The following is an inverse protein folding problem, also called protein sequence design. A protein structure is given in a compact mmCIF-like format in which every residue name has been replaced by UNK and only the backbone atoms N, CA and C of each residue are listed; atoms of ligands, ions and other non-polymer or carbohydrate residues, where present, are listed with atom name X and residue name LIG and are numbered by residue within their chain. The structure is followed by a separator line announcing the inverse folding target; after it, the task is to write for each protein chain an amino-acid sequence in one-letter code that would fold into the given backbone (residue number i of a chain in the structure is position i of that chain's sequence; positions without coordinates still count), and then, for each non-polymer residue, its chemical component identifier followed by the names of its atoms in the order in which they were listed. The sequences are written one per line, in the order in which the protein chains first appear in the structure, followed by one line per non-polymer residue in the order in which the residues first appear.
data_IF_663188840095
#
_entry.id   IF_663188840095
#
_cell.length_a   1.000
_cell.length_b   1.000
_cell.length_c   1.000
_cell.angle_alpha   90.00
_cell.angle_beta   90.00
_cell.angle_gamma   90.00
#
_symmetry.space_group_name_H-M   'P 1'
#
loop_
_entity.id
_entity.type
_entity.pdbx_description
1 polymer ?
#
# COMPACT_ATOMS: atom_id res chain seq x y z
N UNK A 1 73.04 -28.39 -18.24
CA UNK A 1 72.30 -27.18 -18.74
C UNK A 1 71.21 -27.44 -18.73
N UNK A 2 70.62 -27.74 -17.85
CA UNK A 2 69.77 -27.32 -16.35
C UNK A 2 68.29 -26.67 -17.11
N UNK A 3 67.14 -26.71 -16.26
CA UNK A 3 65.80 -26.68 -16.27
C UNK A 3 65.56 -25.45 -16.74
N UNK A 4 64.04 -26.10 -17.46
CA UNK A 4 62.46 -25.03 -17.14
C UNK A 4 62.27 -24.24 -17.19
N UNK A 5 61.19 -23.41 -17.68
CA UNK A 5 61.14 -21.86 -17.63
C UNK A 5 59.99 -21.44 -15.97
N UNK A 6 60.34 -20.51 -15.45
CA UNK A 6 59.90 -20.29 -14.12
C UNK A 6 58.22 -19.58 -14.44
N UNK A 7 57.82 -20.64 -13.42
CA UNK A 7 56.23 -19.98 -13.08
C UNK A 7 55.97 -18.71 -12.74
N UNK A 8 55.57 -17.86 -13.63
CA UNK A 8 54.90 -16.62 -13.20
C UNK A 8 53.89 -16.76 -11.48
N UNK A 9 54.47 -16.00 -10.79
CA UNK A 9 53.93 -15.77 -9.73
C UNK A 9 52.69 -14.31 -9.56
N UNK A 10 51.46 -14.88 -10.42
CA UNK A 10 50.43 -13.94 -10.40
C UNK A 10 50.12 -13.31 -9.09
N UNK A 11 49.51 -12.33 -8.69
CA UNK A 11 49.81 -11.56 -7.57
C UNK A 11 48.63 -12.12 -6.41
N UNK A 12 49.48 -12.20 -5.72
CA UNK A 12 48.89 -12.54 -4.08
C UNK A 12 47.41 -11.35 -3.71
N UNK A 13 46.49 -12.17 -3.82
CA UNK A 13 45.03 -11.66 -3.24
C UNK A 13 45.23 -11.75 -1.88
N UNK A 14 45.98 -11.12 -0.65
CA UNK A 14 45.96 -11.52 0.17
C UNK A 14 47.40 -10.80 1.12
N UNK A 15 46.64 -9.63 1.77
CA UNK A 15 47.13 -8.85 2.70
C UNK A 15 46.35 -8.35 3.79
N UNK A 16 45.68 -8.59 4.51
CA UNK A 16 44.71 -7.88 5.81
C UNK A 16 46.32 -7.13 6.21
N UNK A 17 46.02 -5.28 6.16
CA UNK A 17 47.01 -5.07 6.54
C UNK A 17 47.01 -4.97 8.43
N UNK A 18 47.70 -4.95 9.09
CA UNK A 18 47.79 -5.20 10.45
C UNK A 18 47.30 -3.40 10.86
N UNK A 19 46.04 -3.82 11.73
CA UNK A 19 44.70 -2.81 12.11
C UNK A 19 43.96 -2.22 10.49
N UNK A 20 42.87 -3.33 11.27
CA UNK A 20 41.50 -2.79 10.42
C UNK A 20 40.96 -1.54 10.25
N UNK A 21 42.21 -0.42 10.15
CA UNK A 21 41.31 1.03 10.00
C UNK A 21 41.17 1.39 8.42
N UNK A 22 40.14 1.84 7.87
CA UNK A 22 39.76 2.22 6.74
C UNK A 22 40.59 3.05 6.37
N UNK A 23 41.26 3.15 5.00
CA UNK A 23 42.09 3.81 4.26
C UNK A 23 41.54 4.78 3.60
N UNK A 24 41.74 5.93 4.22
CA UNK A 24 40.81 6.92 3.97
C UNK A 24 41.43 7.85 2.63
N UNK A 25 42.70 7.17 2.05
CA UNK A 25 43.00 7.65 1.18
C UNK A 25 42.89 7.31 -0.22
N UNK A 26 42.18 5.79 -0.22
CA UNK A 26 41.53 5.13 -1.29
C UNK A 26 40.27 5.65 -1.84
N UNK A 27 40.03 5.26 -3.52
CA UNK A 27 38.92 5.66 -3.88
C UNK A 27 37.93 5.68 -3.22
N UNK A 28 37.55 3.89 -2.28
CA UNK A 28 36.30 3.85 -1.81
C UNK A 28 35.41 4.92 -0.74
N UNK A 29 36.62 5.59 0.16
CA UNK A 29 36.12 6.61 0.96
C UNK A 29 35.72 8.04 0.24
N UNK A 30 36.40 7.95 -0.77
CA UNK A 30 35.31 9.35 -1.89
C UNK A 30 34.40 9.04 -2.86
N UNK A 31 34.33 7.72 -2.26
CA UNK A 31 32.82 6.85 -3.57
C UNK A 31 31.92 7.28 -2.41
N UNK A 32 31.92 6.88 -1.27
CA UNK A 32 30.83 7.16 -0.09
C UNK A 32 30.67 8.87 -0.18
N UNK A 33 31.72 9.36 -0.03
CA UNK A 33 31.12 10.51 0.22
C UNK A 33 30.55 10.99 -0.67
N UNK A 34 30.89 10.85 -2.00
CA UNK A 34 29.78 11.32 -2.98
C UNK A 34 28.24 10.78 -2.92
N UNK A 35 28.41 9.52 -2.84
CA UNK A 35 27.09 8.88 -3.00
C UNK A 35 26.33 9.63 -1.88
N UNK A 36 26.83 9.74 -0.74
CA UNK A 36 26.13 11.24 0.75
C UNK A 36 25.79 12.34 -0.14
N UNK A 37 26.62 13.02 -0.63
CA UNK A 37 26.35 14.50 -1.20
C UNK A 37 25.54 13.82 -2.09
N UNK A 38 25.16 12.65 -3.18
CA UNK A 38 24.13 12.90 -4.40
C UNK A 38 22.69 12.56 -3.48
N UNK A 39 22.55 11.41 -2.45
CA UNK A 39 21.47 11.22 -1.89
C UNK A 39 20.89 12.82 -0.81
N UNK A 40 21.91 13.30 -0.38
CA UNK A 40 21.61 15.03 0.08
C UNK A 40 21.06 15.68 -1.15
N UNK A 41 21.46 15.87 -2.07
CA UNK A 41 21.26 16.81 -3.07
C UNK A 41 19.96 16.11 -3.81
N UNK A 42 19.59 15.02 -3.78
CA UNK A 42 18.21 14.25 -4.19
C UNK A 42 17.13 14.49 -3.23
N UNK A 43 17.72 14.63 -1.81
CA UNK A 43 16.54 14.39 -0.58
C UNK A 43 16.27 16.00 -1.06
N UNK A 44 17.40 16.87 -1.44
CA UNK A 44 16.83 18.64 -1.51
C UNK A 44 16.22 19.11 -2.06
N UNK A 45 16.53 18.59 -3.46
CA UNK A 45 15.52 18.72 -4.94
C UNK A 45 14.24 18.11 -4.44
N UNK A 46 13.68 16.97 -3.92
CA UNK A 46 12.73 16.56 -3.81
C UNK A 46 11.52 17.08 -2.82
N UNK A 47 12.53 17.49 -1.69
CA UNK A 47 12.01 18.85 -0.88
C UNK A 47 11.55 19.80 -1.19
N UNK A 48 12.52 20.70 -2.20
CA UNK A 48 12.22 21.74 -3.32
C UNK A 48 10.79 21.23 -3.72
N UNK A 49 11.05 20.19 -4.70
CA UNK A 49 9.38 20.32 -5.67
C UNK A 49 8.29 19.95 -4.74
N UNK A 50 8.07 19.21 -4.05
CA UNK A 50 6.99 19.05 -3.03
C UNK A 50 6.47 20.33 -2.37
N UNK A 51 7.68 21.06 -1.91
CA UNK A 51 7.64 22.56 -1.57
C UNK A 51 6.57 23.78 -2.72
N UNK A 52 7.19 23.47 -3.63
CA UNK A 52 6.84 24.63 -4.98
C UNK A 52 6.12 23.54 -5.30
N UNK A 53 5.36 22.55 -5.53
CA UNK A 53 3.93 21.91 -5.85
C UNK A 53 3.14 22.50 -4.23
N UNK A 54 3.24 22.28 -3.17
CA UNK A 54 2.48 22.76 -1.87
C UNK A 54 2.49 24.49 -1.87
N UNK A 55 3.43 25.13 -2.70
CA UNK A 55 3.25 26.90 -2.51
C UNK A 55 1.83 27.10 -3.96
N UNK A 56 0.94 27.13 -3.67
CA UNK A 56 -0.40 27.32 -4.37
C UNK A 56 0.14 28.76 -5.06
N UNK A 57 0.46 29.08 -6.11
CA UNK A 57 0.66 30.21 -7.06
C UNK A 57 -0.30 31.35 -6.84
N UNK A 58 -1.32 30.77 -6.28
CA UNK A 58 -2.47 31.59 -6.06
C UNK A 58 -2.22 32.20 -4.58
N UNK A 59 -2.55 33.42 -4.57
CA UNK A 59 -2.92 34.07 -3.65
C UNK A 59 -4.47 33.77 -3.15
N UNK A 60 -4.59 32.94 -1.39
CA UNK A 60 -6.02 32.26 -1.70
C UNK A 60 -6.92 33.59 -2.06
N UNK A 61 -7.95 33.30 -2.69
CA UNK A 61 -8.77 34.43 -2.55
C UNK A 61 -9.39 35.02 -1.52
N UNK A 62 -9.36 35.73 -1.10
CA UNK A 62 -10.55 36.29 0.00
C UNK A 62 -11.86 35.68 -0.07
N UNK A 63 -12.19 34.67 0.34
CA UNK A 63 -13.22 34.07 0.36
C UNK A 63 -14.68 35.07 0.67
N UNK A 64 -15.72 35.71 0.30
CA UNK A 64 -16.57 35.73 1.19
C UNK A 64 -17.01 35.64 2.12
N UNK A 65 -16.92 35.65 3.02
CA UNK A 65 -18.15 35.60 4.72
C UNK A 65 -18.79 34.43 4.26
N UNK A 66 -19.12 33.92 5.33
CA UNK A 66 -20.34 32.80 5.65
C UNK A 66 -21.49 33.03 4.83
N UNK A 67 -22.06 32.16 4.01
CA UNK A 67 -23.40 32.26 4.11
C UNK A 67 -24.53 32.90 5.08
N UNK A 68 -25.13 33.54 4.85
CA UNK A 68 -26.09 34.58 5.87
C UNK A 68 -27.20 33.50 6.48
N UNK A 69 -27.53 32.61 5.17
CA UNK A 69 -28.49 31.76 4.93
C UNK A 69 -28.51 30.66 6.29
N UNK A 70 -28.98 30.48 7.21
CA UNK A 70 -29.37 29.21 7.80
C UNK A 70 -30.29 28.63 6.61
N UNK A 71 -29.62 27.72 6.09
CA UNK A 71 -30.90 26.69 5.32
C UNK A 71 -31.54 25.39 6.29
N UNK A 72 -30.98 25.36 7.55
CA UNK A 72 -31.51 24.49 8.16
C UNK A 72 -32.36 24.77 9.51
N UNK A 73 -33.69 24.64 8.97
CA UNK A 73 -34.32 24.62 10.43
C UNK A 73 -34.34 23.93 11.36
N UNK A 74 -33.86 22.87 12.29
CA UNK A 74 -34.54 22.31 13.45
C UNK A 74 -35.67 21.88 13.76
N UNK A 75 -36.51 21.14 13.13
CA UNK A 75 -37.95 20.75 13.20
C UNK A 75 -38.16 20.04 14.72
N UNK A 76 -38.58 21.18 15.71
CA UNK A 76 -39.06 21.18 16.77
C UNK A 76 -39.76 19.85 16.16
N UNK A 77 -39.11 18.36 17.24
CA UNK A 77 -40.27 17.26 16.85
C UNK A 77 -40.60 17.62 18.80
N UNK A 78 -41.77 18.02 18.48
CA UNK A 78 -42.81 17.96 19.58
C UNK A 78 -43.63 16.74 19.19
N UNK A 79 -42.92 16.22 20.53
CA UNK A 79 -43.65 15.12 21.06
C UNK A 79 -44.88 14.17 20.60
N UNK A 80 -45.00 13.72 19.36
CA UNK A 80 -45.87 12.73 19.39
C UNK A 80 -45.49 11.57 17.60
N UNK A 81 -44.94 10.58 17.91
CA UNK A 81 -45.04 9.18 17.25
C UNK A 81 -45.03 8.87 15.71
N UNK A 82 -44.64 7.66 15.04
CA UNK A 82 -43.81 7.89 14.04
C UNK A 82 -44.84 6.93 13.06
N UNK A 83 -44.61 7.81 11.65
CA UNK A 83 -45.22 6.94 10.32
C UNK A 83 -44.20 8.22 9.03
N UNK A 84 -44.10 7.16 8.22
CA UNK A 84 -43.42 7.56 6.76
C UNK A 84 -43.95 8.39 6.12
N UNK A 85 -42.43 8.76 5.46
CA UNK A 85 -42.15 9.82 5.26
C UNK A 85 -42.00 9.02 3.20
N UNK A 86 -42.63 9.49 2.28
CA UNK A 86 -42.92 9.02 0.91
C UNK A 86 -42.28 10.74 -0.10
N UNK A 87 -41.83 10.18 -1.20
CA UNK A 87 -40.92 10.95 -2.15
C UNK A 87 -40.50 12.18 -2.12
N UNK A 88 -39.72 12.21 -2.89
CA UNK A 88 -39.55 13.61 -3.34
C UNK A 88 -38.41 13.50 -4.80
N UNK A 89 -38.59 12.75 -6.39
CA UNK A 89 -37.86 12.78 -7.45
C UNK A 89 -36.54 13.57 -7.40
N UNK A 90 -35.79 12.84 -8.02
CA UNK A 90 -34.33 13.89 -8.45
C UNK A 90 -33.47 13.00 -9.06
N UNK A 91 -33.59 12.88 -10.06
CA UNK A 91 -32.64 11.85 -11.07
C UNK A 91 -31.08 12.35 -11.36
N UNK A 92 -30.15 11.62 -11.00
CA UNK A 92 -28.89 11.62 -10.86
C UNK A 92 -28.26 10.38 -10.82
N UNK A 93 -27.45 9.63 -12.17
CA UNK A 93 -27.37 9.06 -13.01
C UNK A 93 -25.64 8.67 -12.07
N UNK A 94 -26.09 8.20 -10.91
CA UNK A 94 -24.55 7.78 -10.29
C UNK A 94 -24.87 6.35 -9.13
N UNK A 95 -24.88 5.18 -9.76
CA UNK A 95 -25.25 4.38 -9.02
C UNK A 95 -24.05 3.75 -7.95
N UNK A 96 -23.79 4.54 -7.02
CA UNK A 96 -23.28 4.31 -5.84
C UNK A 96 -24.73 3.69 -5.37
N UNK A 97 -24.94 2.59 -5.15
CA UNK A 97 -26.19 1.89 -4.48
C UNK A 97 -25.13 1.71 -2.80
N UNK A 98 -25.35 2.65 -2.11
CA UNK A 98 -25.66 2.84 -0.30
C UNK A 98 -26.79 0.81 0.01
N UNK A 99 -26.77 -0.09 -0.88
CA UNK A 99 -27.62 -0.75 -0.30
C UNK A 99 -26.27 -1.31 0.58
N UNK A 100 -26.21 -1.19 1.59
CA UNK A 100 -25.70 -2.65 2.80
C UNK A 100 -25.80 -3.60 1.88
N UNK A 101 -24.44 -4.21 1.47
CA UNK A 101 -24.52 -5.49 0.77
C UNK A 101 -24.60 -6.19 2.20
N UNK A 102 -25.69 -7.40 1.88
CA UNK A 102 -25.70 -7.97 3.47
C UNK A 102 -24.56 -8.66 3.97
N UNK A 103 -23.72 -8.78 3.06
CA UNK A 103 -21.90 -9.72 3.80
C UNK A 103 -21.58 -8.58 4.84
N UNK A 104 -21.75 -7.44 4.86
CA UNK A 104 -21.30 -6.06 6.18
C UNK A 104 -20.14 -5.22 5.27
N UNK A 105 -19.36 -4.82 5.94
CA UNK A 105 -18.16 -4.41 5.37
C UNK A 105 -16.97 -4.51 4.55
N UNK A 106 -16.47 -4.86 3.40
CA UNK A 106 -15.57 -4.81 2.94
C UNK A 106 -14.22 -4.58 3.88
N UNK A 107 -13.02 -5.76 3.97
CA UNK A 107 -12.13 -6.03 4.31
C UNK A 107 -10.90 -5.60 3.65
N UNK A 108 -11.15 -6.24 2.73
CA UNK A 108 -9.94 -6.23 1.57
C UNK A 108 -10.27 -6.54 0.29
N UNK A 109 -9.30 -7.12 -1.02
CA UNK A 109 -9.31 -7.54 -1.88
C UNK A 109 -7.95 -8.69 -1.73
N UNK A 110 -8.41 -9.87 -2.21
CA UNK A 110 -7.65 -11.22 -2.11
C UNK A 110 -7.70 -11.18 -3.69
N UNK A 111 -6.47 -11.24 -4.23
CA UNK A 111 -5.67 -11.50 -5.24
C UNK A 111 -4.80 -12.77 -5.12
N UNK A 112 -5.15 -13.40 -6.23
CA UNK A 112 -4.61 -14.72 -6.51
C UNK A 112 -4.00 -15.35 -7.60
N UNK A 113 -2.77 -15.13 -8.05
CA UNK A 113 -1.82 -15.80 -9.41
C UNK A 113 -1.68 -16.77 -9.67
N UNK A 114 -2.30 -17.90 -10.47
CA UNK A 114 -2.03 -19.34 -10.33
C UNK A 114 -0.73 -19.29 -11.06
N UNK A 115 -0.52 -20.88 -11.38
CA UNK A 115 1.05 -20.66 -12.18
C UNK A 115 0.85 -20.64 -13.85
N UNK A 116 -0.26 -20.52 -14.33
CA UNK A 116 -0.98 -20.31 -15.43
C UNK A 116 -0.91 -18.77 -16.04
N UNK A 117 -0.27 -17.76 -14.70
CA UNK A 117 -0.57 -16.62 -14.73
C UNK A 117 -1.35 -15.89 -14.78
N UNK A 118 -3.03 -16.57 -14.58
CA UNK A 118 -4.40 -16.09 -14.41
C UNK A 118 -4.60 -15.70 -13.10
N UNK A 119 -4.73 -14.08 -12.84
CA UNK A 119 -5.70 -13.80 -11.69
C UNK A 119 -6.73 -13.73 -11.20
N UNK A 120 -6.81 -14.51 -10.10
CA UNK A 120 -8.20 -14.09 -9.48
C UNK A 120 -8.79 -13.64 -8.20
N UNK A 121 -9.63 -12.47 -8.49
CA UNK A 121 -9.68 -11.45 -7.83
C UNK A 121 -11.01 -12.10 -6.57
N UNK A 122 -10.97 -11.34 -5.17
CA UNK A 122 -12.05 -11.84 -4.55
C UNK A 122 -12.52 -10.45 -3.60
N UNK A 123 -13.48 -10.07 -3.07
CA UNK A 123 -13.80 -9.03 -1.88
C UNK A 123 -14.25 -10.24 -1.25
N UNK A 124 -13.24 -9.89 0.05
CA UNK A 124 -13.45 -9.79 1.58
C UNK A 124 -14.38 -9.08 1.99
N UNK A 125 -15.57 -9.68 3.04
CA UNK A 125 -15.86 -8.75 3.89
C UNK A 125 -15.55 -9.58 5.21
N UNK A 126 -16.20 -8.59 6.28
CA UNK A 126 -16.21 -8.65 7.29
C UNK A 126 -16.63 -10.14 7.85
N UNK A 127 -18.20 -10.77 7.49
CA UNK A 127 -18.63 -11.66 7.95
C UNK A 127 -18.79 -12.99 6.89
N UNK A 128 -17.47 -12.81 5.97
CA UNK A 128 -16.90 -13.85 5.39
C UNK A 128 -16.24 -15.05 6.02
N UNK A 129 -16.54 -16.30 5.78
CA UNK A 129 -15.68 -17.17 6.55
C UNK A 129 -14.71 -17.44 5.54
N UNK A 130 -13.27 -17.86 6.58
CA UNK A 130 -11.84 -18.39 5.61
C UNK A 130 -12.16 -19.54 4.81
N UNK A 131 -13.06 -20.29 5.00
CA UNK A 131 -13.95 -21.61 4.35
C UNK A 131 -14.36 -21.12 3.08
N UNK A 132 -15.23 -20.23 2.84
CA UNK A 132 -15.67 -19.74 1.89
C UNK A 132 -14.83 -18.77 0.77
N UNK A 133 -14.21 -18.38 1.19
CA UNK A 133 -13.19 -17.35 0.25
C UNK A 133 -11.69 -18.15 -0.26
N UNK A 134 -11.36 -19.46 0.31
CA UNK A 134 -10.90 -20.04 -0.14
C UNK A 134 -11.54 -21.14 -1.16
N UNK A 135 -12.86 -21.58 -1.28
CA UNK A 135 -13.89 -22.05 -2.14
C UNK A 135 -13.79 -21.36 -3.09
N UNK A 136 -14.15 -19.73 -2.94
CA UNK A 136 -14.54 -18.97 -4.25
C UNK A 136 -13.26 -19.30 -5.12
N UNK A 137 -11.63 -18.81 -4.24
CA UNK A 137 -10.97 -18.91 -5.04
C UNK A 137 -10.63 -20.48 -5.95
N UNK A 138 -10.57 -21.39 -5.40
CA UNK A 138 -10.60 -22.90 -5.92
C UNK A 138 -11.96 -23.07 -6.71
N UNK A 139 -12.65 -22.84 -7.02
CA UNK A 139 -13.64 -22.73 -7.67
C UNK A 139 -13.37 -22.06 -9.27
N UNK A 140 -12.27 -20.80 -9.25
CA UNK A 140 -11.80 -19.96 -10.24
C UNK A 140 -10.25 -20.94 -10.81
N UNK A 141 -9.65 -21.25 -9.65
CA UNK A 141 -8.44 -21.62 -10.32
C UNK A 141 -8.16 -23.17 -8.90
N UNK A 142 -7.99 -24.30 -10.16
CA UNK A 142 -8.17 -25.52 -9.07
C UNK A 142 -6.71 -25.59 -8.51
N UNK A 143 -6.88 -25.53 -7.14
CA UNK A 143 -5.42 -25.60 -5.93
C UNK A 143 -4.98 -26.81 -5.19
N UNK A 144 -4.36 -27.36 -5.45
CA UNK A 144 -3.92 -28.47 -4.61
C UNK A 144 -4.07 -28.44 -3.41
N UNK A 145 -4.64 -29.39 -2.46
CA UNK A 145 -4.90 -29.76 -1.50
C UNK A 145 -3.95 -28.72 -0.57
N UNK A 146 -2.90 -29.18 0.17
CA UNK A 146 -1.92 -28.34 0.37
C UNK A 146 -1.81 -26.71 0.70
N UNK A 147 -1.90 -26.35 -1.03
CA UNK A 147 -1.97 -24.39 -0.72
C UNK A 147 -3.20 -23.96 -0.27
N UNK A 148 -4.46 -25.04 -0.61
CA UNK A 148 -5.82 -24.82 -0.66
C UNK A 148 -6.04 -24.46 1.09
N UNK A 149 -4.96 -25.47 1.46
CA UNK A 149 -5.19 -25.53 3.42
C UNK A 149 -3.88 -23.88 4.01
N UNK A 150 -3.13 -23.74 3.38
CA UNK A 150 -2.16 -22.60 3.53
C UNK A 150 -2.93 -21.24 3.14
N UNK A 151 -3.73 -21.42 1.72
CA UNK A 151 -4.71 -20.22 1.62
C UNK A 151 -5.77 -20.12 2.80
N UNK A 152 -6.43 -21.34 2.85
CA UNK A 152 -7.26 -20.60 4.21
C UNK A 152 -6.22 -20.20 5.56
N UNK A 153 -5.50 -20.58 6.50
CA UNK A 153 -4.77 -20.21 7.18
C UNK A 153 -4.05 -18.94 6.99
N UNK A 154 -4.01 -17.99 5.60
CA UNK A 154 -3.90 -16.95 5.74
C UNK A 154 -5.10 -16.19 5.56
N UNK A 155 -6.29 -15.99 5.12
CA UNK A 155 -6.85 -15.70 4.87
C UNK A 155 -7.70 -15.66 6.30
N UNK A 156 -7.27 -16.55 7.21
CA UNK A 156 -7.58 -16.48 8.67
C UNK A 156 -6.99 -15.39 9.20
N UNK A 157 -5.85 -15.53 9.36
CA UNK A 157 -4.84 -14.70 10.26
C UNK A 157 -5.43 -13.13 9.64
N UNK A 158 -5.24 -12.89 8.51
CA UNK A 158 -5.56 -11.73 7.57
C UNK A 158 -6.85 -11.61 8.00
N UNK A 159 -8.03 -11.82 8.64
CA UNK A 159 -9.19 -11.59 8.70
C UNK A 159 -9.33 -11.25 10.24
N UNK A 160 -8.85 -12.17 11.35
CA UNK A 160 -8.03 -11.57 12.50
C UNK A 160 -7.71 -10.54 12.88
N UNK A 161 -6.36 -10.46 11.70
CA UNK A 161 -5.69 -9.04 12.05
C UNK A 161 -6.67 -7.65 11.51
N UNK A 162 -7.28 -7.48 10.75
CA UNK A 162 -8.37 -6.57 10.11
C UNK A 162 -9.32 -6.18 10.86
N UNK A 163 -9.68 -7.82 11.86
CA UNK A 163 -11.27 -7.48 12.83
C UNK A 163 -10.61 -6.78 14.18
N UNK A 164 -9.21 -7.03 14.62
CA UNK A 164 -9.10 -6.34 16.07
C UNK A 164 -8.31 -5.19 15.71
N UNK A 165 -8.32 -4.48 14.48
CA UNK A 165 -7.84 -3.26 14.43
C UNK A 165 -9.06 -1.95 14.27
N UNK A 166 -10.56 -2.25 14.02
CA UNK A 166 -11.18 -1.46 14.03
C UNK A 166 -12.07 -1.63 15.85
#
# INVERSE_FOLDING_TARGET
MDAGPEAERGPAWGGCRPGGRLDMSHGFVRHIRRNQIARDDYDREMKQAKEKVKKRHTPTPPRPRKPDQQVYHPCRRSRADPACGLEYEGSSESSSSTEPDPRGTELFCLEYEADSGEVTSVIVHQDDSPEEVTEKVCARSPLEPPLREALRQRVQEELRKRRAKR
#
